data_IF_263908675007
#
_entry.id   IF_263908675007
#
_cell.length_a   1.000
_cell.length_b   1.000
_cell.length_c   1.000
_cell.angle_alpha   90.00
_cell.angle_beta   90.00
_cell.angle_gamma   90.00
#
_symmetry.space_group_name_H-M   'P 1'
#
loop_
_entity.id
_entity.type
_entity.pdbx_description
1 polymer ?
#
# COMPACT_ATOMS: atom_id res chain seq x y z
N UNK A 1 -29.71 -22.52 -0.03
CA UNK A 1 -28.95 -22.45 -0.20
C UNK A 1 -27.59 -22.09 -1.28
N UNK A 2 -28.06 -21.31 -2.48
CA UNK A 2 -27.91 -20.91 -3.43
C UNK A 2 -26.25 -19.87 -3.03
N UNK A 3 -25.61 -20.62 -3.70
CA UNK A 3 -23.84 -19.87 -3.69
C UNK A 3 -24.16 -18.98 -5.22
N UNK A 4 -24.66 -17.50 -4.79
CA UNK A 4 -24.33 -16.78 -5.88
C UNK A 4 -23.92 -16.33 -6.03
N UNK A 5 -23.19 -16.34 -7.35
CA UNK A 5 -22.25 -16.25 -8.03
C UNK A 5 -22.27 -14.70 -8.93
N UNK A 6 -21.78 -13.85 -8.62
CA UNK A 6 -21.36 -12.56 -9.39
C UNK A 6 -20.45 -11.98 -10.01
N UNK A 7 -20.40 -11.81 -11.79
CA UNK A 7 -19.51 -11.35 -12.52
C UNK A 7 -19.62 -10.08 -12.20
N UNK A 8 -18.18 -9.27 -12.04
CA UNK A 8 -18.31 -7.42 -12.33
C UNK A 8 -19.56 -7.14 -11.78
N UNK A 9 -20.03 -7.77 -10.25
CA UNK A 9 -21.47 -7.22 -9.99
C UNK A 9 -22.33 -7.79 -10.30
N UNK A 10 -22.63 -8.54 -10.95
CA UNK A 10 -23.88 -8.91 -11.31
C UNK A 10 -23.94 -9.99 -11.04
N UNK A 11 -25.39 -10.34 -11.08
CA UNK A 11 -25.42 -12.11 -10.47
C UNK A 11 -25.42 -12.98 -11.88
N UNK A 12 -25.12 -14.06 -11.63
CA UNK A 12 -25.13 -14.84 -12.31
C UNK A 12 -25.92 -15.98 -12.52
N UNK A 13 -27.06 -16.45 -12.89
CA UNK A 13 -27.75 -17.17 -12.81
C UNK A 13 -27.76 -18.36 -14.28
N UNK A 14 -27.07 -18.25 -14.69
CA UNK A 14 -26.77 -19.01 -16.15
C UNK A 14 -25.42 -19.50 -16.33
N UNK A 15 -24.95 -20.19 -17.09
CA UNK A 15 -23.47 -19.73 -18.29
C UNK A 15 -23.25 -18.96 -18.93
N UNK A 16 -22.09 -18.06 -18.59
CA UNK A 16 -21.17 -17.29 -19.38
C UNK A 16 -20.56 -17.67 -20.44
N UNK A 17 -20.30 -17.58 -21.48
CA UNK A 17 -19.58 -17.50 -22.21
C UNK A 17 -18.83 -15.57 -22.63
N UNK A 18 -17.44 -16.31 -22.41
CA UNK A 18 -16.72 -14.84 -22.48
C UNK A 18 -15.64 -15.40 -23.35
N UNK A 19 -15.45 -14.10 -24.42
CA UNK A 19 -14.28 -13.84 -24.96
C UNK A 19 -12.64 -14.13 -24.72
N UNK A 20 -11.75 -13.68 -25.80
CA UNK A 20 -10.70 -13.69 -25.30
C UNK A 20 -10.23 -12.24 -24.74
N UNK A 21 -10.90 -11.29 -25.19
CA UNK A 21 -10.73 -9.72 -24.86
C UNK A 21 -11.31 -9.64 -23.10
N UNK A 22 -12.34 -9.59 -22.81
CA UNK A 22 -12.86 -9.66 -21.49
C UNK A 22 -11.83 -10.80 -20.65
N UNK A 23 -11.75 -12.21 -20.79
CA UNK A 23 -10.49 -12.74 -20.46
C UNK A 23 -9.09 -11.74 -20.67
N UNK A 24 -8.67 -11.92 -21.43
CA UNK A 24 -7.84 -10.71 -20.69
C UNK A 24 -7.65 -9.47 -20.05
N UNK A 25 -8.70 -9.09 -19.72
CA UNK A 25 -9.17 -7.79 -18.90
C UNK A 25 -9.15 -7.89 -17.23
N UNK A 26 -9.46 -9.16 -17.18
CA UNK A 26 -9.77 -9.80 -16.20
C UNK A 26 -11.18 -10.06 -15.96
N UNK A 27 -11.90 -10.60 -15.24
CA UNK A 27 -13.15 -11.14 -14.80
C UNK A 27 -13.45 -10.87 -13.20
N UNK A 28 -13.95 -10.53 -12.63
CA UNK A 28 -13.89 -10.69 -11.28
C UNK A 28 -15.04 -11.30 -11.03
N UNK A 29 -15.09 -12.33 -10.63
CA UNK A 29 -16.06 -13.32 -9.98
C UNK A 29 -15.72 -13.46 -7.86
N UNK A 30 -17.16 -12.89 -8.10
CA UNK A 30 -17.84 -13.33 -6.44
C UNK A 30 -18.44 -14.20 -5.98
N UNK A 31 -18.13 -15.17 -5.25
CA UNK A 31 -18.88 -16.15 -4.73
C UNK A 31 -19.30 -15.72 -3.41
N UNK A 32 -20.52 -16.78 -3.25
CA UNK A 32 -21.18 -16.08 -2.20
C UNK A 32 -21.14 -14.76 -1.89
N UNK A 33 -20.73 -14.64 -0.35
CA UNK A 33 -20.33 -13.24 -0.06
C UNK A 33 -18.96 -12.98 0.46
N UNK A 34 -18.09 -13.91 0.16
CA UNK A 34 -16.59 -13.52 0.75
C UNK A 34 -15.75 -13.94 -0.13
N UNK A 35 -15.69 -14.84 -1.46
CA UNK A 35 -14.71 -15.06 -1.67
C UNK A 35 -14.62 -14.49 -3.55
N UNK A 36 -13.88 -13.49 -3.46
CA UNK A 36 -13.03 -12.66 -4.72
C UNK A 36 -12.40 -13.67 -5.86
N UNK A 37 -12.66 -13.70 -6.95
CA UNK A 37 -11.02 -14.60 -7.73
C UNK A 37 -11.37 -13.63 -9.23
N UNK A 38 -9.76 -13.23 -9.07
CA UNK A 38 -9.65 -12.72 -10.91
C UNK A 38 -9.43 -13.07 -11.50
N UNK A 39 -10.42 -13.70 -12.59
CA UNK A 39 -9.89 -15.36 -13.60
C UNK A 39 -9.61 -13.77 -14.71
N UNK A 40 -8.03 -14.31 -15.53
CA UNK A 40 -7.50 -13.79 -16.59
C UNK A 40 -6.49 -14.56 -16.94
N UNK A 41 -6.23 -14.33 -18.43
CA UNK A 41 -5.39 -14.50 -19.63
C UNK A 41 -4.60 -13.65 -18.86
N UNK A 42 -2.97 -14.89 -18.36
CA UNK A 42 -2.23 -14.04 -18.86
C UNK A 42 -0.75 -14.84 -19.56
N UNK A 43 -0.03 -14.18 -20.16
CA UNK A 43 1.23 -14.55 -20.99
C UNK A 43 1.95 -15.99 -20.37
N UNK A 44 1.96 -16.86 -21.06
CA UNK A 44 2.94 -18.36 -20.74
C UNK A 44 4.06 -17.43 -20.00
N UNK A 45 5.05 -16.79 -20.80
CA UNK A 45 6.33 -16.41 -19.60
C UNK A 45 5.71 -15.53 -18.38
N UNK A 46 4.57 -15.02 -18.19
CA UNK A 46 4.09 -14.24 -16.98
C UNK A 46 4.30 -15.37 -15.68
N UNK A 47 3.66 -16.33 -16.26
CA UNK A 47 3.10 -17.56 -15.52
C UNK A 47 4.70 -18.48 -14.87
N UNK A 48 5.65 -18.66 -15.81
CA UNK A 48 6.61 -19.31 -15.72
C UNK A 48 7.71 -18.40 -15.12
N UNK A 49 7.58 -17.12 -14.17
CA UNK A 49 8.35 -16.39 -14.08
C UNK A 49 8.76 -16.68 -12.76
N UNK A 50 9.50 -16.97 -11.97
CA UNK A 50 9.72 -17.60 -10.32
C UNK A 50 9.03 -16.34 -9.76
N UNK A 51 8.00 -16.69 -8.80
CA UNK A 51 7.83 -16.33 -7.62
C UNK A 51 9.06 -15.18 -7.21
N UNK A 52 8.65 -13.93 -6.80
CA UNK A 52 9.18 -13.15 -5.66
C UNK A 52 8.87 -13.39 -4.69
N UNK A 53 10.16 -13.21 -3.55
CA UNK A 53 10.10 -13.45 -2.04
C UNK A 53 8.84 -12.62 -1.34
N UNK A 54 7.93 -13.38 -0.74
CA UNK A 54 6.83 -12.55 0.34
C UNK A 54 7.57 -11.41 0.41
N UNK A 55 6.62 -10.65 0.32
CA UNK A 55 6.39 -9.02 1.41
C UNK A 55 5.00 -9.17 2.42
N UNK A 56 5.17 -8.99 3.66
CA UNK A 56 4.08 -8.56 4.01
C UNK A 56 3.22 -7.74 3.79
N UNK A 57 1.89 -7.98 3.70
CA UNK A 57 1.00 -6.44 3.41
C UNK A 57 0.52 -6.35 1.86
N UNK A 58 1.81 -7.02 1.21
CA UNK A 58 1.89 -6.84 -0.07
C UNK A 58 1.17 -8.50 -1.00
N UNK A 59 -0.32 -8.69 -1.00
CA UNK A 59 -1.21 -9.72 -1.17
C UNK A 59 -1.22 -9.93 -3.33
N UNK A 60 -1.19 -10.68 -3.18
CA UNK A 60 -0.87 -10.74 -5.08
C UNK A 60 -0.34 -12.02 -5.58
N UNK A 61 -0.10 -12.32 -7.17
CA UNK A 61 1.02 -13.09 -7.53
C UNK A 61 1.09 -12.63 -9.21
N UNK A 62 0.52 -11.38 -9.11
CA UNK A 62 0.84 -10.91 -10.55
C UNK A 62 2.15 -10.86 -10.98
N UNK A 63 2.49 -10.39 -12.02
CA UNK A 63 4.13 -10.10 -12.37
C UNK A 63 4.26 -8.80 -12.19
N UNK A 64 3.30 -7.74 -11.92
CA UNK A 64 3.33 -6.79 -11.65
C UNK A 64 3.76 -6.71 -9.67
N UNK A 65 3.00 -7.26 -9.07
CA UNK A 65 3.49 -7.40 -7.74
C UNK A 65 4.74 -8.10 -7.76
N UNK A 66 4.91 -9.53 -8.40
CA UNK A 66 6.20 -9.78 -8.21
C UNK A 66 7.42 -8.79 -8.27
N UNK A 67 7.71 -8.21 -9.51
CA UNK A 67 8.34 -6.95 -9.54
C UNK A 67 8.62 -6.10 -8.45
N UNK A 68 7.00 -5.56 -8.35
CA UNK A 68 7.13 -4.17 -7.16
C UNK A 68 7.67 -5.25 -5.61
N UNK A 69 7.46 -6.67 -5.38
CA UNK A 69 7.86 -6.63 -4.19
C UNK A 69 9.68 -6.84 -4.54
N UNK A 70 10.37 -6.96 -5.36
CA UNK A 70 12.07 -6.99 -5.44
C UNK A 70 12.34 -5.54 -5.58
N UNK A 71 11.28 -4.72 -6.24
CA UNK A 71 12.11 -3.51 -5.89
C UNK A 71 11.84 -3.06 -4.25
N UNK A 72 10.79 -3.38 -4.16
CA UNK A 72 10.89 -2.99 -2.49
C UNK A 72 11.88 -3.72 -1.72
N UNK A 73 11.91 -5.07 -1.50
CA UNK A 73 13.15 -5.58 -1.00
C UNK A 73 15.04 -4.99 -1.03
N UNK A 74 14.89 -3.94 -2.72
CA UNK A 74 15.99 -3.53 -3.29
C UNK A 74 15.86 -2.18 -2.64
N UNK A 75 14.82 -1.45 -2.54
CA UNK A 75 15.09 -0.27 -1.91
C UNK A 75 15.15 -0.23 -0.47
N UNK A 76 14.15 -0.56 0.60
CA UNK A 76 14.01 -0.91 1.53
C UNK A 76 15.62 -1.45 2.13
N UNK A 77 16.84 -1.75 1.58
CA UNK A 77 18.12 -1.35 2.24
C UNK A 77 18.67 -0.23 1.97
N UNK A 78 18.11 0.52 0.88
CA UNK A 78 18.94 2.00 0.59
C UNK A 78 18.16 3.23 2.07
N UNK A 79 19.11 3.64 2.10
CA UNK A 79 18.94 4.72 3.21
C UNK A 79 18.95 5.88 2.75
N UNK A 80 18.16 6.25 1.44
CA UNK A 80 17.79 7.76 1.19
C UNK A 80 16.58 7.55 1.17
N UNK A 81 15.83 8.78 0.75
CA UNK A 81 14.42 8.85 0.47
C UNK A 81 13.76 8.25 -0.46
N UNK A 82 12.34 7.87 -0.41
CA UNK A 82 11.64 6.81 -1.42
C UNK A 82 10.24 7.82 -1.55
N UNK A 83 10.30 7.99 -2.71
CA UNK A 83 9.26 8.49 -3.35
C UNK A 83 7.91 7.49 -3.85
N UNK A 84 6.97 7.79 -3.18
CA UNK A 84 5.90 6.68 -3.10
C UNK A 84 4.83 6.87 -4.70
N UNK A 85 4.77 6.73 -6.01
CA UNK A 85 4.10 7.32 -7.35
C UNK A 85 2.70 6.61 -7.16
N UNK A 86 1.60 7.39 -7.66
CA UNK A 86 0.80 6.56 -8.53
C UNK A 86 -0.72 7.23 -7.98
N UNK A 87 -1.97 6.75 -8.26
CA UNK A 87 -3.26 7.30 -8.36
C UNK A 87 -3.85 7.36 -6.57
N UNK A 88 -4.56 8.04 -6.29
CA UNK A 88 -5.49 8.04 -4.63
C UNK A 88 -5.72 6.82 -4.24
N UNK A 89 -6.03 6.10 -3.27
CA UNK A 89 -6.53 5.11 -2.57
C UNK A 89 -6.04 3.51 -3.29
N UNK A 90 -4.78 3.64 -3.92
CA UNK A 90 -4.01 2.45 -4.65
C UNK A 90 -3.46 1.83 -3.52
N UNK A 91 -3.21 2.43 -1.79
CA UNK A 91 -2.47 1.71 -0.99
C UNK A 91 -0.94 1.76 -1.19
N UNK A 92 -1.06 2.87 -1.23
CA UNK A 92 0.38 3.55 -0.75
C UNK A 92 0.84 3.61 0.32
N UNK A 93 -0.06 3.17 1.56
CA UNK A 93 0.09 2.90 3.05
C UNK A 93 0.59 1.52 3.70
N UNK A 94 0.23 0.67 2.66
CA UNK A 94 0.77 -0.87 2.69
C UNK A 94 2.36 -0.77 1.91
N UNK A 95 2.67 -0.01 1.25
CA UNK A 95 3.57 -0.19 0.05
C UNK A 95 4.97 0.69 1.22
N UNK A 96 4.11 2.15 1.79
CA UNK A 96 5.33 2.17 3.15
C UNK A 96 5.45 1.22 4.11
N UNK A 97 4.79 0.96 4.59
CA UNK A 97 4.91 -0.40 5.34
C UNK A 97 5.51 -1.06 5.30
N UNK A 98 5.49 -2.16 4.06
CA UNK A 98 6.09 -2.93 3.54
C UNK A 98 7.79 -2.84 3.29
N UNK A 99 7.72 -1.40 3.26
CA UNK A 99 9.50 -1.05 2.84
C UNK A 99 9.91 -0.87 4.24
N UNK A 100 9.52 -0.11 5.37
CA UNK A 100 9.80 -0.26 6.53
C UNK A 100 9.94 -1.75 7.10
N UNK A 101 9.35 -2.64 7.08
CA UNK A 101 9.27 -3.86 7.05
C UNK A 101 10.79 -4.73 6.76
N UNK A 102 10.24 -4.28 5.62
CA UNK A 102 11.41 -5.13 4.95
C UNK A 102 13.07 -4.50 4.95
N UNK A 103 12.84 -3.17 5.93
CA UNK A 103 14.31 -2.71 6.00
C UNK A 103 15.10 -2.93 7.51
N UNK A 104 16.47 -2.29 7.28
CA UNK A 104 17.10 -2.62 8.91
C UNK A 104 16.35 -1.51 10.00
N UNK A 105 15.37 -0.71 9.59
CA UNK A 105 14.81 0.31 10.46
C UNK A 105 13.61 -0.60 11.12
N UNK A 106 13.38 -1.55 10.53
CA UNK A 106 11.74 -2.20 10.95
C UNK A 106 11.70 -2.48 12.46
N UNK A 107 12.60 -2.24 13.38
CA UNK A 107 12.67 -2.08 14.74
C UNK A 107 11.85 -0.93 15.28
N UNK A 108 12.18 0.23 14.94
CA UNK A 108 12.30 1.55 14.70
C UNK A 108 11.23 1.22 14.55
N UNK A 109 10.04 3.22 14.77
CA UNK A 109 8.74 3.35 14.77
C UNK A 109 8.46 3.42 13.36
N UNK A 110 7.56 3.42 13.07
CA UNK A 110 6.92 3.89 11.71
C UNK A 110 5.92 5.19 12.05
N UNK A 111 6.24 6.34 11.69
CA UNK A 111 5.35 7.28 12.09
C UNK A 111 4.76 7.86 10.60
N UNK A 112 3.14 7.15 10.33
CA UNK A 112 2.52 7.99 9.23
C UNK A 112 1.81 9.23 9.72
N UNK A 113 2.16 10.47 8.93
CA UNK A 113 1.71 11.73 8.38
C UNK A 113 -0.02 11.75 7.36
N UNK A 114 -0.47 12.00 7.58
CA UNK A 114 -1.37 13.00 5.96
C UNK A 114 -1.07 14.47 6.21
N UNK A 115 -0.38 14.61 5.26
CA UNK A 115 0.03 15.96 5.27
C UNK A 115 -0.83 16.83 4.71
N UNK A 116 -2.03 16.78 3.85
CA UNK A 116 -2.71 17.05 3.58
C UNK A 116 -4.30 17.84 4.99
N UNK A 117 -3.91 17.23 5.83
CA UNK A 117 -4.55 17.43 7.57
C UNK A 117 -3.89 18.20 7.95
N UNK A 118 -3.01 18.73 7.74
CA UNK A 118 -1.94 19.35 9.07
C UNK A 118 -2.23 21.03 8.00
N UNK A 119 -2.72 21.78 8.75
CA UNK A 119 -2.76 23.22 8.78
C UNK A 119 -1.54 23.77 8.67
N UNK A 120 -1.04 24.92 7.68
CA UNK A 120 -0.22 25.10 7.04
C UNK A 120 0.46 26.22 8.16
N UNK A 121 0.06 26.99 9.00
CA UNK A 121 0.72 27.66 9.92
C UNK A 121 1.06 26.49 11.25
N UNK A 122 0.75 25.34 11.48
CA UNK A 122 1.21 24.38 12.17
C UNK A 122 2.31 23.66 11.49
N UNK A 123 2.49 23.30 10.37
CA UNK A 123 3.16 22.36 9.75
C UNK A 123 4.66 22.20 10.49
N UNK A 124 5.41 23.44 10.49
CA UNK A 124 6.90 23.33 11.12
C UNK A 124 6.38 23.11 12.94
N UNK A 125 5.50 23.23 13.78
CA UNK A 125 5.43 22.90 14.70
C UNK A 125 5.01 21.30 15.01
N UNK A 126 4.42 20.83 14.13
CA UNK A 126 3.82 19.61 14.11
C UNK A 126 5.20 18.35 13.36
N UNK A 127 5.71 18.94 12.31
CA UNK A 127 7.00 18.04 11.93
C UNK A 127 8.21 18.32 12.58
N UNK A 128 9.02 19.39 13.25
CA UNK A 128 9.99 19.58 13.96
C UNK A 128 9.26 19.77 15.69
N UNK A 129 8.66 19.86 15.84
CA UNK A 129 8.31 19.97 17.40
C UNK A 129 8.24 21.66 17.57
N UNK A 130 7.94 21.63 18.85
CA UNK A 130 7.43 23.12 19.81
C UNK A 130 8.16 23.45 21.27
N UNK A 131 9.01 24.21 21.37
CA UNK A 131 9.27 24.47 22.80
C UNK A 131 7.87 25.42 23.19
N UNK A 132 7.57 25.00 25.01
CA UNK A 132 6.61 25.83 25.66
C UNK A 132 6.77 27.56 25.09
N UNK A 133 5.81 28.32 24.60
CA UNK A 133 5.66 29.39 24.37
C UNK A 133 6.32 29.98 22.64
N UNK A 134 6.18 28.85 22.28
CA UNK A 134 7.28 29.22 20.77
C UNK A 134 6.07 29.39 19.73
N UNK A 135 4.17 30.09 20.31
CA UNK A 135 3.35 30.65 19.70
C UNK A 135 2.00 30.65 20.73
N UNK A 136 1.82 31.23 20.61
CA UNK A 136 0.03 31.77 21.18
C UNK A 136 -0.63 30.26 21.70
N UNK A 137 -0.40 29.77 22.62
CA UNK A 137 -0.91 28.58 22.93
C UNK A 137 0.00 27.27 23.21
N UNK A 138 1.26 27.49 22.39
CA UNK A 138 2.30 26.22 22.95
C UNK A 138 2.20 26.53 24.93
N UNK A 139 1.35 25.84 25.26
CA UNK A 139 1.08 25.33 26.76
C UNK A 139 2.65 24.65 27.32
N UNK A 140 2.92 23.33 26.30
CA UNK A 140 3.85 22.33 26.83
C UNK A 140 5.44 22.39 25.50
N UNK A 141 5.69 21.47 25.84
CA UNK A 141 7.16 21.16 24.60
C UNK A 141 6.65 20.24 24.68
N UNK A 142 6.55 20.00 23.00
CA UNK A 142 5.77 18.82 22.03
C UNK A 142 6.47 18.43 20.70
N UNK A 143 7.36 17.34 20.82
CA UNK A 143 7.90 16.53 19.57
C UNK A 143 7.28 16.27 18.58
N UNK A 144 7.92 16.72 17.62
CA UNK A 144 7.71 16.38 16.35
C UNK A 144 7.64 15.30 15.58
N UNK A 145 7.26 15.24 14.39
CA UNK A 145 7.08 13.64 13.78
C UNK A 145 8.49 13.15 13.25
N UNK A 146 9.36 14.02 13.23
CA UNK A 146 11.27 13.81 12.95
C UNK A 146 11.56 13.14 14.25
N UNK A 147 10.89 13.65 15.19
CA UNK A 147 11.59 13.05 16.50
C UNK A 147 11.07 12.11 16.48
N UNK A 148 9.82 11.74 16.35
CA UNK A 148 8.64 10.86 16.73
C UNK A 148 9.20 9.47 16.19
N UNK A 149 9.41 9.51 15.00
CA UNK A 149 10.16 8.69 13.69
C UNK A 149 11.65 8.29 13.88
N UNK A 150 12.36 8.77 14.83
CA UNK A 150 13.72 8.74 15.61
C UNK A 150 14.19 6.96 15.13
N UNK A 151 15.33 6.61 14.49
CA UNK A 151 15.61 5.13 14.28
C UNK A 151 14.60 4.67 13.57
N UNK A 152 13.80 4.77 13.00
CA UNK A 152 12.43 3.93 12.11
C UNK A 152 12.30 4.93 11.14
N UNK A 153 11.17 4.75 10.58
CA UNK A 153 10.63 6.01 9.48
C UNK A 153 9.50 6.71 9.67
N UNK A 154 9.69 7.84 8.62
CA UNK A 154 8.80 9.10 8.89
C UNK A 154 8.00 8.19 7.70
N UNK A 155 6.84 7.91 7.04
CA UNK A 155 5.71 8.04 5.56
C UNK A 155 5.19 9.43 5.94
N UNK A 156 5.16 10.72 4.63
CA UNK A 156 4.34 11.35 4.34
C UNK A 156 3.34 11.21 3.70
N UNK A 157 2.03 11.11 3.57
CA UNK A 157 1.39 11.00 3.07
C UNK A 157 0.37 12.40 1.88
#
# INVERSE_FOLDING_TARGET
>A
GSSRCRIDGEELFASLQVDGAAMRRGLRLLLGSGVLLLLRLVPKAEAEEPPAPAVDGLLGDSGYLRALRRQVLRVARSEGDVLLSGPTGTGKELLARALHEASPRRAGPLVSVNVAAIPAELAAAQLFGAARGAFTGAERDRRGYFEQAAGGTLFLD
#
